data_IF_014450921389
#
_entry.id   IF_014450921389
#
_cell.length_a   1.000
_cell.length_b   1.000
_cell.length_c   1.000
_cell.angle_alpha   90.00
_cell.angle_beta   90.00
_cell.angle_gamma   90.00
#
_symmetry.space_group_name_H-M   'P 1'
#
loop_
_entity.id
_entity.type
_entity.pdbx_description
1 polymer ?
#
# COMPACT_ATOMS: atom_id res chain seq x y z
N UNK A 1 -15.56 19.51 -17.93
CA UNK A 1 -15.61 18.77 -16.54
C UNK A 1 -14.74 18.17 -17.02
N UNK A 2 -12.96 18.44 -15.88
CA UNK A 2 -11.77 17.89 -15.94
C UNK A 2 -11.91 17.05 -14.39
N UNK A 3 -12.71 15.76 -14.97
CA UNK A 3 -12.46 15.22 -13.27
C UNK A 3 -11.20 14.41 -13.25
N UNK A 4 -10.33 14.01 -12.35
CA UNK A 4 -9.44 13.51 -11.90
C UNK A 4 -9.97 12.23 -11.33
N UNK A 5 -10.14 11.37 -11.50
CA UNK A 5 -10.47 10.23 -11.24
C UNK A 5 -10.81 9.95 -9.61
N UNK A 6 -11.81 9.40 -9.03
CA UNK A 6 -11.78 9.66 -7.35
C UNK A 6 -10.81 8.22 -6.97
N UNK A 7 -9.77 8.88 -6.44
CA UNK A 7 -8.96 7.56 -6.04
C UNK A 7 -9.29 7.55 -4.21
N UNK A 8 -9.82 6.28 -4.06
CA UNK A 8 -9.93 6.13 -3.29
C UNK A 8 -8.91 4.95 -2.23
N UNK A 9 -8.18 5.73 -0.91
CA UNK A 9 -7.04 4.82 -0.64
C UNK A 9 -7.12 4.22 0.71
N UNK A 10 -6.46 2.92 1.21
CA UNK A 10 -6.77 2.50 2.20
C UNK A 10 -4.98 2.15 2.65
N UNK A 11 -4.59 2.48 3.58
CA UNK A 11 -3.26 2.99 3.75
C UNK A 11 -3.02 1.74 5.28
N UNK A 12 -2.32 1.10 5.17
CA UNK A 12 -1.68 -0.05 6.37
C UNK A 12 -0.22 0.73 6.81
N UNK A 13 -0.13 1.32 8.10
CA UNK A 13 1.03 2.38 8.20
C UNK A 13 1.66 1.91 9.28
N UNK A 14 1.31 0.64 10.00
CA UNK A 14 1.75 -0.22 11.52
C UNK A 14 1.73 0.66 12.12
N UNK A 15 1.85 0.01 13.79
CA UNK A 15 1.86 0.34 14.59
C UNK A 15 1.84 1.95 15.18
N UNK A 16 1.24 2.65 15.94
CA UNK A 16 1.79 3.80 16.23
C UNK A 16 1.72 5.25 15.20
N UNK A 17 1.48 4.98 13.90
CA UNK A 17 2.00 5.90 12.94
C UNK A 17 0.69 6.56 12.40
N UNK A 18 -0.55 5.68 12.57
CA UNK A 18 -1.61 6.44 12.10
C UNK A 18 -2.43 7.45 12.07
N UNK A 19 -2.18 8.64 12.97
CA UNK A 19 -1.75 10.11 13.60
C UNK A 19 -0.95 10.79 12.56
N UNK A 20 -0.04 10.21 12.41
CA UNK A 20 0.77 11.62 11.66
C UNK A 20 0.92 11.06 9.97
N UNK A 21 0.23 9.53 9.65
CA UNK A 21 -0.05 9.35 8.21
C UNK A 21 -1.41 10.09 7.71
N UNK A 22 -2.18 10.34 8.95
CA UNK A 22 -3.66 10.69 8.40
C UNK A 22 -3.53 12.24 8.39
N UNK A 23 -2.59 12.89 9.02
CA UNK A 23 -2.34 14.57 8.99
C UNK A 23 -1.41 14.67 7.69
N UNK A 24 -0.70 13.62 7.14
CA UNK A 24 -0.22 13.67 5.54
C UNK A 24 -1.14 13.62 4.57
N UNK A 25 -1.76 12.88 4.76
CA UNK A 25 -2.81 12.71 3.62
C UNK A 25 -3.83 14.43 3.93
N UNK A 26 -4.71 14.41 5.00
CA UNK A 26 -4.95 15.53 4.98
C UNK A 26 -4.26 16.98 4.44
N UNK A 27 -2.93 16.92 4.48
CA UNK A 27 -2.61 18.07 3.95
C UNK A 27 -2.12 17.87 2.51
N UNK A 28 -2.35 16.70 1.93
CA UNK A 28 -1.99 16.45 0.54
C UNK A 28 -3.84 16.67 -0.07
N UNK A 29 -4.96 16.94 0.74
CA UNK A 29 -5.97 16.91 0.47
C UNK A 29 -6.59 15.53 -0.52
N UNK A 30 -5.95 13.99 -0.16
CA UNK A 30 -6.57 13.00 -0.37
C UNK A 30 -7.28 12.36 0.74
N UNK A 31 -8.63 11.82 0.26
CA UNK A 31 -9.42 11.27 1.04
C UNK A 31 -8.70 9.63 1.68
N UNK A 32 -8.22 9.21 2.41
CA UNK A 32 -7.60 7.71 2.97
C UNK A 32 -7.81 7.03 3.95
N UNK A 33 -8.54 5.58 4.33
CA UNK A 33 -8.63 4.89 5.01
C UNK A 33 -7.18 4.36 5.89
N UNK A 34 -6.80 5.21 7.02
CA UNK A 34 -5.78 4.99 7.32
C UNK A 34 -5.93 4.12 8.97
N UNK A 35 -5.17 2.95 8.54
CA UNK A 35 -4.97 2.23 9.75
C UNK A 35 -3.96 1.28 9.66
N UNK A 36 -3.67 0.81 11.34
CA UNK A 36 -2.20 0.52 11.52
C UNK A 36 -2.12 -0.80 11.12
N UNK A 37 -3.39 -1.80 10.94
CA UNK A 37 -3.03 -3.09 10.87
C UNK A 37 -4.44 -3.40 9.88
N UNK A 38 -4.12 -4.63 9.52
CA UNK A 38 -5.80 -5.67 8.78
C UNK A 38 -5.67 -6.71 8.47
N UNK A 39 -6.21 -8.10 9.88
CA UNK A 39 -5.89 -9.59 10.05
C UNK A 39 -6.54 -9.75 8.46
N UNK A 40 -7.40 -9.07 7.25
CA UNK A 40 -7.79 -9.46 6.59
C UNK A 40 -7.18 -8.93 5.36
N UNK A 41 -6.22 -9.34 4.77
CA UNK A 41 -5.46 -8.72 3.66
C UNK A 41 -6.12 -9.48 2.45
N UNK A 42 -6.34 -10.54 1.85
CA UNK A 42 -7.12 -11.01 1.05
C UNK A 42 -8.29 -10.44 0.75
N UNK A 43 -9.14 -9.65 1.35
CA UNK A 43 -9.91 -8.40 1.35
C UNK A 43 -9.63 -7.47 0.97
N UNK A 44 -8.67 -6.68 1.58
CA UNK A 44 -7.79 -5.52 0.66
C UNK A 44 -7.62 -5.62 -0.57
N UNK A 45 -6.50 -6.55 -0.46
CA UNK A 45 -5.80 -6.99 -2.20
C UNK A 45 -7.39 -7.20 -3.13
N UNK A 46 -8.26 -7.75 -2.60
CA UNK A 46 -9.78 -8.07 -3.42
C UNK A 46 -10.42 -7.00 -4.25
N UNK A 47 -10.55 -6.12 -3.61
CA UNK A 47 -10.83 -4.34 -3.60
C UNK A 47 -10.13 -3.54 -4.57
N UNK A 48 -8.46 -4.15 -4.14
CA UNK A 48 -7.40 -3.24 -4.65
C UNK A 48 -7.32 -3.08 -5.93
N UNK A 49 -7.27 -1.71 -7.09
CA UNK A 49 -6.74 -2.09 -8.17
C UNK A 49 -4.97 -1.61 -8.72
N UNK A 50 -5.23 -1.20 -7.58
CA UNK A 50 -3.23 -1.44 -7.61
C UNK A 50 -2.61 -1.06 -6.30
N UNK A 51 -2.03 -1.86 -5.78
CA UNK A 51 -0.60 -1.80 -4.59
C UNK A 51 0.23 -0.93 -4.64
N UNK A 52 0.54 -0.58 -3.43
CA UNK A 52 1.95 0.33 -3.33
C UNK A 52 2.70 -0.88 -2.35
N UNK A 53 3.73 -1.30 -2.47
CA UNK A 53 4.10 -2.00 -1.23
C UNK A 53 5.19 -2.33 -1.33
N UNK A 54 6.13 -2.86 0.10
CA UNK A 54 7.14 -3.55 0.06
C UNK A 54 7.40 -4.55 -1.01
N UNK A 55 8.40 -4.51 -2.01
CA UNK A 55 9.36 -5.89 -2.71
C UNK A 55 9.53 -6.93 -1.88
N UNK A 56 8.95 -7.79 -0.56
CA UNK A 56 9.31 -8.58 -0.18
C UNK A 56 8.59 -9.48 -0.88
N UNK A 57 9.31 -11.36 -0.51
CA UNK A 57 9.32 -12.15 -1.32
C UNK A 57 7.78 -12.28 -1.03
N UNK A 58 7.57 -12.94 0.02
CA UNK A 58 5.90 -12.91 0.48
C UNK A 58 4.45 -11.52 -0.30
N UNK A 59 5.03 -10.40 -0.09
CA UNK A 59 4.11 -9.69 -0.93
C UNK A 59 4.28 -9.79 -2.38
N UNK A 60 5.46 -9.98 -3.22
CA UNK A 60 5.78 -10.10 -4.10
C UNK A 60 4.17 -11.78 -4.66
N UNK A 61 4.28 -12.53 -3.78
CA UNK A 61 3.80 -14.22 -4.11
C UNK A 61 2.40 -13.49 -3.96
N UNK A 62 2.00 -13.01 -3.09
CA UNK A 62 0.77 -12.46 -2.76
C UNK A 62 0.02 -11.98 -3.92
N UNK A 63 0.62 -10.87 -4.26
CA UNK A 63 0.05 -9.83 -5.88
C UNK A 63 0.03 -10.54 -6.88
N UNK A 64 0.85 -11.94 -6.98
CA UNK A 64 0.97 -12.48 -8.38
C UNK A 64 -0.31 -13.29 -8.29
N UNK A 65 -0.25 -13.65 -6.95
CA UNK A 65 -0.90 -14.49 -6.98
C UNK A 65 -3.20 -14.40 -7.02
N UNK A 66 -2.96 -12.75 -6.41
CA UNK A 66 -4.34 -12.14 -7.20
C UNK A 66 -4.36 -11.19 -8.20
N UNK A 67 -3.15 -11.51 -8.98
CA UNK A 67 -2.97 -10.72 -9.87
C UNK A 67 -3.44 -9.16 -10.36
N UNK A 68 -3.17 -8.20 -9.60
CA UNK A 68 -2.74 -7.22 -8.52
C UNK A 68 -1.94 -6.36 -9.11
N UNK A 69 -2.25 -5.23 -10.24
CA UNK A 69 -0.99 -4.80 -10.01
C UNK A 69 -0.38 -4.02 -9.43
N UNK A 70 1.43 -3.95 -9.40
CA UNK A 70 2.17 -3.07 -8.13
C UNK A 70 2.79 -2.16 -8.27
N UNK A 71 3.05 -1.29 -7.82
CA UNK A 71 4.06 -0.38 -7.28
C UNK A 71 5.30 -0.74 -5.93
N UNK A 72 5.88 -1.71 -6.66
CA UNK A 72 7.30 -2.39 -5.42
C UNK A 72 7.84 -1.27 -5.18
N UNK A 73 8.26 -1.04 -4.09
CA UNK A 73 9.25 0.16 -3.60
C UNK A 73 10.38 -1.09 -2.54
N UNK A 74 11.51 -1.29 -3.47
CA UNK A 74 12.76 -2.23 -2.65
C UNK A 74 13.29 -1.44 -1.65
N UNK A 75 13.58 -2.24 -0.35
CA UNK A 75 14.37 -2.07 0.63
C UNK A 75 15.41 -1.57 0.59
N UNK A 76 16.37 -0.27 0.81
CA UNK A 76 17.63 -0.55 0.43
C UNK A 76 18.67 -1.58 0.50
N UNK A 77 18.38 -1.90 1.72
CA UNK A 77 19.48 -2.36 2.89
C UNK A 77 19.14 -4.28 2.63
N UNK A 78 17.82 -4.62 2.13
CA UNK A 78 17.20 -5.57 2.09
C UNK A 78 17.87 -6.56 0.85
N UNK A 79 19.44 -6.81 0.95
CA UNK A 79 20.05 -7.71 0.68
C UNK A 79 21.46 -8.11 0.60
N UNK A 80 21.96 -9.11 1.04
CA UNK A 80 23.08 -9.85 0.44
C UNK A 80 22.85 -9.92 -1.32
N UNK A 81 22.39 -8.67 -2.14
CA UNK A 81 22.22 -8.95 -3.80
C UNK A 81 21.05 -9.64 -3.89
N UNK A 82 20.26 -9.95 -3.37
CA UNK A 82 18.94 -10.67 -4.30
C UNK A 82 17.64 -9.39 -4.45
N UNK A 83 17.64 -8.12 -3.90
CA UNK A 83 17.17 -7.02 -4.35
C UNK A 83 17.70 -6.40 -5.14
N UNK A 84 17.31 -6.21 -6.27
CA UNK A 84 18.68 -5.22 -7.39
C UNK A 84 17.55 -4.29 -7.73
#
# INVERSE_FOLDING_TARGET
MSGRPEVSVTHLTGRGKTGDVKAAYDRGGVSANVMEYSDKIETLYSVSNLVIARAGAGTCSELALFGIPAILVPHPTAGRGHQV
#
